data_IF_105839046056
#
_entry.id   IF_105839046056
#
_cell.length_a   1.000
_cell.length_b   1.000
_cell.length_c   1.000
_cell.angle_alpha   90.00
_cell.angle_beta   90.00
_cell.angle_gamma   90.00
#
_symmetry.space_group_name_H-M   'P 1'
#
loop_
_entity.id
_entity.type
_entity.pdbx_description
1 polymer ?
#
# COMPACT_ATOMS: atom_id res chain seq x y z
N UNK A 1 19.08 24.14 -31.70
CA UNK A 1 20.20 23.71 -30.74
C UNK A 1 18.97 23.94 -29.33
N UNK A 2 18.37 22.73 -29.06
CA UNK A 2 17.44 23.39 -27.90
C UNK A 2 17.80 22.56 -26.50
N UNK A 3 18.32 23.65 -25.85
CA UNK A 3 18.62 23.04 -24.41
C UNK A 3 17.67 22.60 -23.93
N UNK A 4 17.97 21.07 -23.52
CA UNK A 4 16.96 20.38 -23.22
C UNK A 4 16.78 20.94 -21.23
N UNK A 5 16.14 21.39 -21.18
CA UNK A 5 15.40 22.14 -19.66
C UNK A 5 15.41 21.14 -18.71
N UNK A 6 16.35 20.69 -17.60
CA UNK A 6 16.43 19.65 -16.91
C UNK A 6 15.28 20.31 -15.79
N UNK A 7 14.33 19.58 -15.75
CA UNK A 7 13.35 19.64 -14.92
C UNK A 7 14.13 18.62 -13.55
N UNK A 8 13.82 19.60 -12.58
CA UNK A 8 14.47 18.78 -11.24
C UNK A 8 13.17 18.19 -11.19
N UNK A 9 13.76 16.67 -10.55
CA UNK A 9 12.58 15.58 -10.35
C UNK A 9 12.05 15.90 -9.08
N UNK A 10 10.91 15.67 -8.86
CA UNK A 10 9.78 16.61 -8.03
C UNK A 10 9.70 15.71 -6.54
N UNK A 11 9.74 14.47 -7.05
CA UNK A 11 9.49 13.21 -5.74
C UNK A 11 10.64 12.32 -5.78
N UNK A 12 10.80 11.16 -4.73
CA UNK A 12 11.40 10.31 -4.91
C UNK A 12 11.55 9.23 -5.62
N UNK A 13 10.49 9.04 -6.38
CA UNK A 13 10.44 8.00 -7.69
C UNK A 13 11.15 8.21 -9.02
N UNK A 14 10.81 9.60 -9.10
CA UNK A 14 11.37 10.15 -10.21
C UNK A 14 13.06 10.42 -10.02
N UNK A 15 12.96 10.40 -8.79
CA UNK A 15 15.20 10.79 -8.61
C UNK A 15 15.48 9.05 -8.67
N UNK A 16 14.78 8.01 -8.50
CA UNK A 16 15.00 6.34 -8.87
C UNK A 16 15.45 6.39 -10.05
N UNK A 17 14.60 6.91 -10.70
CA UNK A 17 14.68 6.51 -12.65
C UNK A 17 15.85 7.16 -13.02
N UNK A 18 16.35 7.87 -12.55
CA UNK A 18 17.97 8.76 -13.15
C UNK A 18 18.96 8.03 -13.12
N UNK A 19 19.11 6.95 -12.11
CA UNK A 19 20.35 6.19 -12.02
C UNK A 19 20.16 4.96 -12.57
N UNK A 20 21.58 5.38 -13.58
CA UNK A 20 21.65 4.04 -14.55
C UNK A 20 21.84 2.47 -13.62
N UNK A 21 21.66 1.71 -12.86
CA UNK A 21 21.90 1.06 -11.89
C UNK A 21 20.76 0.36 -10.85
N UNK A 22 19.71 1.34 -11.12
CA UNK A 22 18.65 0.79 -10.05
C UNK A 22 18.05 -0.65 -10.61
N UNK A 23 18.37 -1.32 -9.36
CA UNK A 23 17.34 -2.55 -9.22
C UNK A 23 18.67 -3.67 -9.45
N UNK A 24 19.63 -3.31 -9.64
CA UNK A 24 20.61 -4.68 -9.31
C UNK A 24 21.46 -4.35 -7.83
N UNK A 25 20.95 -5.52 -6.80
CA UNK A 25 21.95 -5.24 -5.59
C UNK A 25 23.14 -5.23 -5.77
N UNK A 26 23.87 -4.07 -5.27
CA UNK A 26 25.19 -4.46 -4.89
C UNK A 26 25.71 -5.70 -4.38
N UNK A 27 26.25 -6.81 -5.18
CA UNK A 27 26.88 -7.49 -3.78
C UNK A 27 28.02 -7.72 -3.71
N UNK A 28 28.62 -8.45 -2.41
CA UNK A 28 30.07 -8.54 -2.23
C UNK A 28 30.88 -7.01 -1.44
N UNK A 29 32.14 -6.65 -1.94
CA UNK A 29 32.68 -6.00 -1.65
C UNK A 29 31.97 -4.60 -2.07
N UNK A 30 31.03 -4.20 -3.30
CA UNK A 30 30.51 -3.34 -3.54
C UNK A 30 29.21 -2.13 -2.41
N UNK A 31 28.77 -3.53 -1.58
CA UNK A 31 28.31 -3.08 -0.68
C UNK A 31 28.45 -2.11 0.40
N UNK A 32 29.93 -2.54 1.09
CA UNK A 32 30.66 -1.38 1.86
C UNK A 32 30.86 0.30 1.10
N UNK A 33 30.71 0.96 1.78
CA UNK A 33 31.27 2.49 1.53
C UNK A 33 32.47 2.64 1.16
N UNK A 34 33.30 2.89 0.24
CA UNK A 34 34.35 3.58 0.12
C UNK A 34 34.93 4.53 0.20
N UNK A 35 36.41 4.88 0.88
CA UNK A 35 36.62 6.40 1.20
C UNK A 35 36.12 7.50 0.02
N UNK A 36 36.23 6.99 -1.26
CA UNK A 36 35.67 7.76 -2.40
C UNK A 36 34.35 8.27 -2.47
N UNK A 37 33.60 7.38 -2.25
CA UNK A 37 31.94 7.89 -2.29
C UNK A 37 31.47 8.21 -1.07
N UNK A 38 32.44 8.35 0.28
CA UNK A 38 31.97 9.33 1.19
C UNK A 38 32.49 10.38 1.15
N UNK A 39 33.31 10.69 1.05
CA UNK A 39 34.61 11.88 0.13
C UNK A 39 32.75 12.68 -0.50
N UNK A 40 32.52 11.94 -1.74
CA UNK A 40 31.72 12.52 -2.54
C UNK A 40 30.40 12.93 -1.97
N UNK A 41 30.26 11.92 -0.68
CA UNK A 41 29.10 12.56 -0.10
C UNK A 41 29.05 13.75 0.62
N UNK A 42 30.42 13.71 1.43
CA UNK A 42 30.67 14.59 2.29
C UNK A 42 30.64 16.37 1.64
N UNK A 43 31.01 16.06 0.31
CA UNK A 43 30.84 17.55 -0.77
C UNK A 43 29.39 17.87 -1.11
N UNK A 44 28.67 16.61 -1.47
CA UNK A 44 27.48 17.08 -2.61
C UNK A 44 26.41 17.01 -1.66
N UNK A 45 26.13 16.33 -0.47
CA UNK A 45 24.98 16.40 0.28
C UNK A 45 24.74 17.44 0.75
N UNK A 46 25.61 18.47 1.36
CA UNK A 46 24.74 20.15 2.60
C UNK A 46 24.44 20.42 1.08
N UNK A 47 24.82 20.34 -0.15
CA UNK A 47 24.24 20.98 -1.50
C UNK A 47 23.04 20.74 -2.01
N UNK A 48 22.70 19.45 -2.02
CA UNK A 48 21.68 19.55 -2.50
C UNK A 48 21.18 18.03 -2.01
N UNK A 49 21.53 17.81 -1.28
CA UNK A 49 20.77 16.46 0.12
C UNK A 49 21.01 14.96 -0.81
N UNK A 50 19.66 14.01 -0.66
CA UNK A 50 19.92 12.64 -1.68
C UNK A 50 20.07 13.01 -2.94
N UNK A 51 19.15 14.00 -3.63
CA UNK A 51 19.15 14.43 -4.99
C UNK A 51 20.12 14.52 -5.89
N UNK A 52 21.57 15.36 -4.96
CA UNK A 52 22.65 15.73 -5.82
C UNK A 52 23.72 14.51 -5.49
N UNK A 53 23.13 14.08 -4.59
CA UNK A 53 24.14 12.61 -3.92
C UNK A 53 23.96 11.64 -4.94
N UNK A 54 22.68 10.97 -5.54
CA UNK A 54 21.81 10.03 -6.67
C UNK A 54 22.67 10.31 -8.10
N UNK A 55 23.01 11.74 -8.80
CA UNK A 55 23.64 11.91 -9.23
C UNK A 55 25.25 11.52 -9.59
N UNK A 56 25.91 12.22 -8.30
CA UNK A 56 27.01 11.85 -8.04
C UNK A 56 27.42 10.00 -7.32
N UNK A 57 26.78 9.56 -7.18
CA UNK A 57 26.58 8.22 -6.72
C UNK A 57 26.27 7.26 -7.54
N UNK A 58 26.29 6.37 -8.82
CA UNK A 58 25.82 5.86 -9.65
C UNK A 58 25.67 4.49 -8.57
N UNK A 59 24.07 3.93 -8.70
CA UNK A 59 24.34 2.31 -8.18
C UNK A 59 24.31 2.43 -6.44
N UNK A 60 24.47 3.77 -6.56
CA UNK A 60 23.89 3.57 -4.49
C UNK A 60 22.44 4.02 -4.82
N UNK A 61 21.30 3.51 -3.97
CA UNK A 61 20.38 4.03 -3.79
C UNK A 61 19.90 4.73 -2.95
N UNK A 62 18.60 5.54 -3.00
CA UNK A 62 18.19 6.64 -1.96
C UNK A 62 18.48 6.24 -0.85
N UNK A 63 18.24 5.62 -0.20
CA UNK A 63 17.77 4.93 1.32
C UNK A 63 19.09 4.72 1.80
N UNK A 64 20.31 3.92 0.61
CA UNK A 64 21.82 3.79 1.33
C UNK A 64 22.34 4.92 1.69
N UNK A 65 22.56 6.50 0.47
CA UNK A 65 23.00 7.58 0.87
C UNK A 65 22.02 8.42 2.05
N UNK A 66 20.91 8.09 2.40
CA UNK A 66 20.38 8.87 3.34
C UNK A 66 21.08 8.09 4.80
N UNK A 67 21.08 6.79 4.85
CA UNK A 67 21.54 5.94 5.68
C UNK A 67 23.37 6.36 6.16
N UNK A 68 23.67 6.24 5.05
CA UNK A 68 25.20 6.83 5.47
C UNK A 68 25.04 8.43 5.71
N UNK A 69 24.57 8.79 5.25
CA UNK A 69 24.79 10.86 5.03
C UNK A 69 24.26 10.78 7.04
N UNK A 70 23.04 10.02 7.25
CA UNK A 70 22.73 9.96 8.86
C UNK A 70 23.95 9.76 9.90
N UNK A 71 24.45 8.55 9.55
CA UNK A 71 25.77 7.81 10.06
C UNK A 71 27.21 9.20 10.14
N UNK A 72 27.50 9.57 9.13
CA UNK A 72 28.09 10.73 8.77
C UNK A 72 28.00 12.17 9.49
N UNK A 73 26.87 12.28 10.14
CA UNK A 73 25.83 12.93 10.46
C UNK A 73 25.72 14.78 9.44
N UNK A 74 25.58 14.47 8.15
CA UNK A 74 25.57 14.92 7.28
C UNK A 74 24.25 15.56 7.54
N UNK A 75 23.83 16.84 6.98
CA UNK A 75 22.49 17.40 6.76
C UNK A 75 22.64 18.07 5.68
N UNK A 76 21.58 18.75 5.02
CA UNK A 76 21.52 19.76 4.20
C UNK A 76 21.45 21.10 4.60
N UNK A 77 22.32 22.23 3.79
CA UNK A 77 22.85 23.30 4.24
C UNK A 77 21.22 24.31 4.36
N UNK A 78 20.91 25.29 4.51
CA UNK A 78 19.34 25.41 4.52
C UNK A 78 18.33 24.83 4.73
N UNK A 79 18.23 23.32 4.47
CA UNK A 79 17.30 22.60 5.40
C UNK A 79 17.42 23.01 6.92
N UNK A 80 17.95 23.84 8.15
CA UNK A 80 17.30 23.84 9.14
C UNK A 80 16.25 24.32 9.43
N UNK A 81 15.02 23.77 8.61
CA UNK A 81 13.63 24.28 8.55
C UNK A 81 13.08 23.33 10.12
N UNK A 82 13.63 24.39 11.20
CA UNK A 82 12.74 23.93 12.61
C UNK A 82 12.62 22.97 12.98
N UNK A 83 13.71 22.16 12.89
CA UNK A 83 13.33 20.84 13.68
C UNK A 83 13.10 21.68 14.76
N UNK A 84 11.52 21.36 15.09
CA UNK A 84 11.17 21.61 16.34
C UNK A 84 11.47 20.37 17.23
N UNK A 85 12.04 20.90 18.29
CA UNK A 85 12.41 19.47 19.21
C UNK A 85 11.18 18.52 19.23
N UNK A 86 11.07 17.38 19.21
CA UNK A 86 10.28 16.42 19.01
C UNK A 86 9.33 16.72 20.57
N UNK A 87 8.50 17.11 20.34
CA UNK A 87 7.84 17.88 21.89
C UNK A 87 7.98 16.35 23.01
N UNK A 88 8.70 16.30 24.10
CA UNK A 88 8.67 15.29 25.26
C UNK A 88 7.06 15.25 25.67
N UNK A 89 6.40 14.80 25.47
CA UNK A 89 5.50 14.22 26.54
C UNK A 89 6.04 13.45 27.37
N UNK A 90 5.48 14.40 29.05
CA UNK A 90 6.15 13.95 30.29
C UNK A 90 4.55 13.30 30.71
N UNK A 91 4.41 12.26 31.46
CA UNK A 91 3.54 11.82 32.72
C UNK A 91 3.60 12.47 34.05
N UNK A 92 2.05 12.68 34.59
CA UNK A 92 2.11 13.06 35.82
C UNK A 92 1.30 12.36 36.35
N UNK A 93 1.30 12.30 37.46
CA UNK A 93 -0.01 11.86 38.47
C UNK A 93 -1.24 12.20 38.56
N UNK A 94 -1.86 13.50 38.17
CA UNK A 94 -3.08 13.96 37.29
C UNK A 94 -2.96 13.44 36.23
N UNK A 95 -2.39 13.66 35.33
CA UNK A 95 -2.80 13.04 34.21
C UNK A 95 -2.95 11.57 34.12
N UNK A 96 -2.47 10.51 34.81
CA UNK A 96 -2.59 9.09 34.87
C UNK A 96 -3.17 8.80 35.62
N UNK A 97 -4.23 9.67 36.69
CA UNK A 97 -5.69 9.73 37.17
C UNK A 97 -6.35 9.86 36.49
N UNK A 98 -6.37 10.52 35.84
CA UNK A 98 -7.61 11.40 34.60
C UNK A 98 -7.65 9.69 33.94
N UNK A 99 -6.96 9.63 32.72
CA UNK A 99 -6.68 8.33 32.23
C UNK A 99 -7.08 6.91 33.17
N UNK A 100 -6.82 7.05 34.09
CA UNK A 100 -7.40 5.66 34.84
C UNK A 100 -8.97 5.99 35.01
N UNK A 101 -9.51 7.09 35.43
CA UNK A 101 -11.10 7.57 35.61
C UNK A 101 -11.80 7.21 34.16
N UNK A 102 -11.28 7.34 32.88
CA UNK A 102 -11.68 7.59 31.58
C UNK A 102 -11.75 5.73 31.29
N UNK A 103 -10.49 5.02 31.44
CA UNK A 103 -10.32 3.49 31.31
C UNK A 103 -11.36 2.83 32.40
N UNK A 104 -11.88 2.97 33.42
CA UNK A 104 -12.72 2.63 34.35
C UNK A 104 -14.20 2.21 33.70
N UNK A 105 -14.61 2.25 32.62
CA UNK A 105 -15.28 2.02 31.73
C UNK A 105 -14.97 1.99 30.32
N UNK A 106 -15.48 0.96 29.94
CA UNK A 106 -15.05 0.99 27.85
C UNK A 106 -15.03 1.92 27.37
N UNK A 107 -14.26 2.93 27.16
CA UNK A 107 -14.44 4.25 26.48
C UNK A 107 -14.60 4.14 25.14
N UNK A 108 -15.72 5.16 24.73
CA UNK A 108 -15.83 5.11 23.28
C UNK A 108 -15.05 6.49 22.79
N UNK A 109 -15.16 6.16 21.33
CA UNK A 109 -14.17 6.57 20.67
C UNK A 109 -13.72 8.49 20.73
N UNK A 110 -15.06 8.99 21.39
CA UNK A 110 -15.13 10.54 21.87
C UNK A 110 -14.46 10.93 23.11
N UNK A 111 -14.89 9.65 23.54
CA UNK A 111 -14.23 10.35 25.44
C UNK A 111 -12.39 10.10 25.71
N UNK A 112 -12.24 9.26 24.51
CA UNK A 112 -10.61 9.36 24.78
C UNK A 112 -9.97 10.48 24.33
N UNK A 113 -10.80 11.19 22.55
CA UNK A 113 -10.52 12.88 22.61
C UNK A 113 -11.04 13.50 23.30
N UNK A 114 -11.68 13.41 24.37
CA UNK A 114 -11.91 14.82 25.44
C UNK A 114 -10.66 14.37 26.08
N UNK A 115 -10.58 13.19 27.17
CA UNK A 115 -9.64 13.15 27.90
C UNK A 115 -7.83 13.85 27.38
N UNK A 116 -7.91 13.64 25.97
CA UNK A 116 -6.64 13.96 24.97
C UNK A 116 -6.87 15.49 25.15
N UNK A 117 -7.71 16.34 24.91
CA UNK A 117 -8.27 17.46 25.22
C UNK A 117 -7.96 17.86 26.70
N UNK A 118 -8.28 17.55 27.38
CA UNK A 118 -8.57 17.74 28.85
C UNK A 118 -7.18 17.56 29.46
N UNK A 119 -6.26 16.29 29.40
CA UNK A 119 -4.76 16.70 29.82
C UNK A 119 -3.71 17.65 28.84
N UNK A 120 -4.19 17.79 27.87
CA UNK A 120 -3.47 18.84 26.50
C UNK A 120 -2.45 17.69 26.29
N UNK A 121 -2.69 16.31 25.72
CA UNK A 121 -1.83 15.45 25.43
C UNK A 121 -2.60 14.81 23.92
N UNK A 122 -1.78 14.55 22.96
CA UNK A 122 -2.05 14.01 21.69
C UNK A 122 -2.76 13.02 21.94
N UNK A 123 -4.02 12.54 21.05
CA UNK A 123 -4.53 11.15 21.16
C UNK A 123 -3.72 9.76 21.48
N UNK A 124 -2.96 9.50 20.92
CA UNK A 124 -1.70 8.41 20.50
C UNK A 124 -0.91 8.08 21.71
N UNK A 125 -0.94 9.42 22.73
CA UNK A 125 -0.28 9.32 23.71
C UNK A 125 -1.01 9.00 24.88
N UNK A 126 -1.83 9.35 25.18
CA UNK A 126 -3.06 9.12 26.23
C UNK A 126 -3.71 7.59 25.80
N UNK A 127 -3.40 7.03 24.54
CA UNK A 127 -3.47 5.52 24.32
C UNK A 127 -2.25 4.67 24.47
N UNK A 128 -1.19 5.41 24.19
CA UNK A 128 0.30 4.59 24.63
C UNK A 128 0.38 4.09 25.89
N UNK A 129 -0.48 5.54 26.31
CA UNK A 129 0.04 5.94 28.27
C UNK A 129 -1.27 5.02 28.88
N UNK A 130 -2.04 4.41 28.57
CA UNK A 130 -3.04 3.64 28.86
C UNK A 130 -2.80 2.21 28.91
N UNK A 131 -2.13 1.86 28.06
CA UNK A 131 -1.17 0.72 27.62
C UNK A 131 -0.24 0.36 28.78
N UNK A 132 0.69 1.39 28.91
CA UNK A 132 1.87 1.20 29.90
C UNK A 132 1.25 1.47 31.18
N UNK A 133 0.39 1.91 31.56
CA UNK A 133 -0.42 1.89 33.11
C UNK A 133 -1.17 0.55 33.17
N UNK A 134 -1.31 -0.41 32.21
CA UNK A 134 -2.09 -1.57 32.03
C UNK A 134 -3.68 -1.66 32.15
N UNK A 135 -4.08 -0.78 31.45
CA UNK A 135 -5.36 -0.29 31.12
C UNK A 135 -6.04 -1.00 30.01
N UNK A 136 -4.99 -1.45 29.20
CA UNK A 136 -5.82 -1.58 27.87
C UNK A 136 -4.75 -3.24 27.63
N UNK A 137 -5.53 -4.06 27.40
CA UNK A 137 -4.45 -5.56 26.94
C UNK A 137 -3.88 -5.55 25.40
N UNK A 138 -2.52 -5.70 25.98
CA UNK A 138 -1.95 -5.46 24.46
C UNK A 138 -2.41 -6.28 23.23
N UNK A 139 -2.08 -5.61 22.29
CA UNK A 139 -2.42 -6.31 20.78
C UNK A 139 -1.54 -7.43 20.90
N UNK A 140 -1.30 -8.47 21.25
CA UNK A 140 -0.44 -9.31 20.34
C UNK A 140 -0.56 -9.71 18.97
N UNK A 141 0.92 -9.66 18.36
CA UNK A 141 0.61 -9.87 17.03
C UNK A 141 0.36 -11.48 16.50
N UNK A 142 -0.62 -11.62 15.49
CA UNK A 142 -0.97 -12.61 15.17
C UNK A 142 0.13 -13.77 14.48
N UNK A 143 -0.11 -15.08 14.72
CA UNK A 143 1.36 -15.93 14.73
C UNK A 143 1.38 -15.34 13.37
N UNK A 144 2.57 -16.03 12.92
CA UNK A 144 2.80 -16.38 11.29
C UNK A 144 1.90 -17.53 10.72
N UNK A 145 1.28 -17.33 9.37
CA UNK A 145 0.79 -18.26 8.76
C UNK A 145 1.83 -19.64 8.55
N UNK A 146 0.91 -20.34 8.73
CA UNK A 146 1.39 -21.62 8.28
C UNK A 146 1.10 -22.26 7.12
N UNK A 147 2.24 -23.44 6.56
CA UNK A 147 1.94 -23.93 5.13
C UNK A 147 0.50 -24.68 4.99
N UNK A 148 -0.20 -25.41 5.61
CA UNK A 148 -1.38 -25.64 6.07
C UNK A 148 -2.45 -24.53 5.70
N UNK A 149 -2.39 -23.28 6.17
CA UNK A 149 -3.09 -22.24 6.36
C UNK A 149 -3.24 -21.66 5.15
N UNK A 150 -2.16 -21.43 4.66
CA UNK A 150 -1.42 -21.08 3.14
C UNK A 150 -2.08 -21.59 1.95
N UNK A 151 -2.23 -23.34 1.73
CA UNK A 151 -2.72 -24.01 1.04
C UNK A 151 -4.21 -23.95 0.88
N UNK A 152 -4.51 -24.35 2.23
CA UNK A 152 -6.16 -23.99 2.17
C UNK A 152 -6.80 -23.01 1.78
N UNK A 153 -6.15 -21.03 1.79
CA UNK A 153 -6.33 -20.30 1.25
C UNK A 153 -5.93 -20.40 -0.62
N UNK A 154 -5.19 -20.68 -0.65
CA UNK A 154 -4.58 -20.72 -1.91
C UNK A 154 -6.14 -21.52 -3.08
N UNK A 155 -5.72 -23.06 -2.45
CA UNK A 155 -6.66 -24.06 -2.93
C UNK A 155 -8.34 -23.20 -3.07
N UNK A 156 -8.52 -22.76 -2.16
CA UNK A 156 -9.84 -22.00 -1.88
C UNK A 156 -10.01 -20.71 -2.21
N UNK A 157 -8.80 -20.37 -2.51
CA UNK A 157 -8.97 -18.54 -3.28
C UNK A 157 -10.31 -18.11 -3.56
N UNK A 158 -10.89 -19.03 -4.77
CA UNK A 158 -12.27 -18.83 -5.51
C UNK A 158 -13.50 -18.51 -4.43
N UNK A 159 -13.32 -18.85 -3.01
CA UNK A 159 -14.46 -18.49 -2.48
C UNK A 159 -14.38 -17.17 -1.48
N UNK A 160 -15.55 -16.65 -0.65
CA UNK A 160 -15.60 -15.44 -0.12
C UNK A 160 -14.62 -15.86 1.31
N UNK A 161 -13.74 -14.57 1.60
CA UNK A 161 -13.08 -14.63 3.24
C UNK A 161 -13.92 -15.27 4.13
N UNK A 162 -15.30 -14.93 4.10
CA UNK A 162 -15.88 -15.72 5.64
C UNK A 162 -15.95 -17.36 5.55
N UNK A 163 -15.96 -16.99 4.06
CA UNK A 163 -16.21 -18.53 3.91
C UNK A 163 -14.75 -19.70 4.56
N UNK A 164 -14.21 -19.03 3.57
CA UNK A 164 -12.75 -19.43 4.10
C UNK A 164 -12.19 -19.39 5.25
N UNK A 165 -12.90 -18.20 6.29
CA UNK A 165 -12.42 -18.16 7.60
C UNK A 165 -12.99 -18.79 8.46
N UNK A 166 -14.67 -20.09 7.92
CA UNK A 166 -14.99 -20.76 8.43
C UNK A 166 -14.24 -22.32 8.04
N UNK A 167 -13.88 -22.41 6.99
CA UNK A 167 -13.15 -23.70 6.84
C UNK A 167 -11.16 -24.19 7.55
N UNK A 168 -11.35 -22.71 8.03
CA UNK A 168 -10.03 -22.55 8.62
C UNK A 168 -10.54 -22.76 10.20
N UNK A 169 -11.18 -22.01 10.39
CA UNK A 169 -11.67 -22.25 11.99
C UNK A 169 -12.48 -23.92 12.10
N UNK A 170 -12.53 -24.80 11.32
CA UNK A 170 -13.00 -26.25 11.44
C UNK A 170 -11.63 -27.04 11.61
N UNK A 171 -10.31 -26.45 10.74
CA UNK A 171 -9.24 -27.05 10.60
C UNK A 171 -8.46 -26.57 12.11
N UNK A 172 -9.34 -25.68 13.65
CA UNK A 172 -8.42 -25.30 14.44
C UNK A 172 -8.02 -23.68 13.96
N UNK A 173 -7.76 -23.28 12.90
CA UNK A 173 -7.06 -21.89 12.56
C UNK A 173 -7.98 -20.66 12.84
N UNK A 174 -7.69 -19.94 13.91
CA UNK A 174 -8.30 -18.52 14.04
C UNK A 174 -7.94 -17.17 12.91
N UNK A 175 -8.59 -17.62 11.89
CA UNK A 175 -7.99 -16.23 11.42
C UNK A 175 -9.35 -15.43 10.88
N UNK A 176 -8.65 -13.90 11.19
CA UNK A 176 -10.10 -12.75 10.58
C UNK A 176 -10.03 -12.76 8.97
N UNK A 177 -11.04 -12.71 8.57
CA UNK A 177 -11.66 -12.36 7.11
C UNK A 177 -10.81 -11.27 6.38
N UNK A 178 -10.04 -10.22 7.45
CA UNK A 178 -9.12 -8.83 7.05
C UNK A 178 -7.89 -9.95 6.73
N UNK A 179 -7.17 -10.96 7.62
CA UNK A 179 -6.54 -11.16 7.50
C UNK A 179 -6.19 -12.18 6.37
N UNK A 180 -7.35 -13.20 5.85
CA UNK A 180 -7.47 -14.08 4.89
C UNK A 180 -7.59 -13.15 3.79
N UNK A 181 -8.02 -11.92 3.33
CA UNK A 181 -8.17 -11.08 2.35
C UNK A 181 -6.50 -10.35 2.17
N UNK A 182 -5.75 -10.13 3.34
CA UNK A 182 -4.74 -9.45 2.96
C UNK A 182 -3.73 -10.53 2.82
N UNK A 183 -3.41 -12.00 3.14
CA UNK A 183 -3.09 -12.98 3.00
C UNK A 183 -2.67 -13.41 1.39
N UNK A 184 -4.44 -13.08 0.82
CA UNK A 184 -4.86 -13.44 -0.40
C UNK A 184 -4.23 -12.29 -1.82
N UNK A 185 -4.09 -11.10 -1.18
CA UNK A 185 -3.49 -10.44 -1.93
C UNK A 185 -1.62 -10.56 -2.25
N UNK A 186 -1.07 -10.63 -1.17
CA UNK A 186 0.33 -10.96 -0.87
C UNK A 186 0.42 -11.97 -0.95
N UNK A 187 -0.57 -13.23 -1.73
CA UNK A 187 0.18 -14.91 -2.31
C UNK A 187 -0.13 -14.28 -3.92
N UNK A 188 -0.49 -13.35 -4.78
CA UNK A 188 -1.47 -12.89 -5.69
C UNK A 188 -2.48 -14.66 -6.22
N UNK A 189 -3.02 -14.99 -5.02
CA UNK A 189 -4.26 -15.62 -5.14
C UNK A 189 -5.50 -15.12 -5.41
N UNK A 190 -6.15 -14.76 -6.61
CA UNK A 190 -6.89 -13.71 -6.91
C UNK A 190 -8.13 -14.52 -6.91
N UNK A 191 -9.24 -13.28 -5.99
CA UNK A 191 -10.44 -13.83 -6.10
C UNK A 191 -11.77 -13.49 -6.63
N UNK A 192 -10.82 -13.55 -8.14
CA UNK A 192 -11.62 -13.48 -9.84
C UNK A 192 -12.46 -14.69 -9.86
N UNK A 193 -14.06 -14.39 -9.38
CA UNK A 193 -15.40 -15.19 -10.08
C UNK A 193 -14.26 -15.23 -11.30
N UNK A 194 -14.19 -16.36 -11.84
CA UNK A 194 -13.55 -16.55 -13.00
C UNK A 194 -14.81 -16.33 -14.20
N UNK A 195 -15.58 -15.85 -13.49
CA UNK A 195 -17.14 -15.32 -14.54
C UNK A 195 -17.49 -14.53 -14.59
N UNK A 196 -16.99 -13.24 -13.90
CA UNK A 196 -17.23 -12.08 -13.40
C UNK A 196 -16.35 -11.20 -13.13
N UNK A 197 -16.12 -10.15 -13.98
CA UNK A 197 -15.66 -8.90 -13.51
C UNK A 197 -16.12 -7.23 -12.65
N UNK A 198 -15.67 -6.80 -11.37
CA UNK A 198 -16.10 -5.99 -11.15
C UNK A 198 -15.75 -4.58 -12.70
N UNK A 199 -15.86 -3.35 -11.54
CA UNK A 199 -15.57 -2.18 -12.68
C UNK A 199 -14.09 -1.57 -12.86
N UNK A 200 -13.71 -1.99 -11.71
CA UNK A 200 -11.95 -1.63 -11.49
C UNK A 200 -11.86 -3.07 -12.21
N UNK A 201 -11.81 -4.29 -11.94
CA UNK A 201 -10.97 -5.26 -12.59
C UNK A 201 -11.36 -4.75 -14.60
N UNK A 202 -12.51 -4.62 -14.57
CA UNK A 202 -12.44 -4.60 -16.21
C UNK A 202 -11.73 -3.63 -16.42
N UNK A 203 -11.47 -2.23 -15.66
CA UNK A 203 -10.79 -0.89 -16.29
C UNK A 203 -9.50 -1.40 -16.73
N UNK A 204 -8.94 -2.11 -15.40
CA UNK A 204 -7.23 -2.75 -15.72
C UNK A 204 -7.02 -3.68 -16.53
N UNK A 205 -8.27 -4.46 -17.11
CA UNK A 205 -7.41 -5.20 -18.01
C UNK A 205 -7.68 -4.66 -19.27
N UNK A 206 -8.32 -3.98 -19.80
CA UNK A 206 -9.34 -2.71 -20.70
C UNK A 206 -7.43 -1.56 -21.10
N UNK A 207 -6.83 -1.34 -19.52
CA UNK A 207 -6.21 -0.38 -20.34
C UNK A 207 -7.47 0.91 -20.31
N UNK A 208 -8.27 1.07 -19.35
CA UNK A 208 -9.00 2.56 -19.64
C UNK A 208 -9.21 2.98 -18.28
N UNK A 209 -9.68 4.15 -18.44
CA UNK A 209 -9.86 4.25 -16.86
C UNK A 209 -11.60 4.09 -16.20
N UNK A 210 -11.85 3.88 -15.21
CA UNK A 210 -12.88 2.85 -14.31
C UNK A 210 -14.69 3.81 -14.33
N UNK A 211 -14.08 5.16 -14.91
CA UNK A 211 -15.33 5.94 -15.62
C UNK A 211 -15.88 5.73 -17.02
N UNK A 212 -14.81 5.61 -17.84
CA UNK A 212 -14.99 4.96 -19.01
C UNK A 212 -15.89 3.70 -18.90
N UNK A 213 -15.61 2.69 -18.25
CA UNK A 213 -16.29 1.55 -17.88
C UNK A 213 -17.75 1.88 -17.35
N UNK A 214 -17.62 2.62 -16.14
CA UNK A 214 -19.03 3.68 -16.15
C UNK A 214 -19.92 3.76 -17.09
N UNK A 215 -19.07 4.77 -17.77
CA UNK A 215 -20.01 5.29 -18.97
C UNK A 215 -20.64 4.61 -20.72
N UNK A 216 -19.83 3.22 -20.56
CA UNK A 216 -20.13 1.94 -21.17
C UNK A 216 -21.62 1.48 -20.37
N UNK A 217 -21.36 0.97 -19.11
CA UNK A 217 -22.84 0.60 -18.80
C UNK A 217 -23.99 1.78 -18.67
N UNK A 218 -23.39 2.94 -18.55
CA UNK A 218 -24.81 4.00 -19.02
C UNK A 218 -25.41 4.07 -20.06
N UNK A 219 -24.21 3.93 -20.88
CA UNK A 219 -24.73 3.82 -22.27
C UNK A 219 -26.16 2.55 -23.04
N UNK A 220 -25.56 1.45 -21.79
CA UNK A 220 -26.11 0.03 -22.26
C UNK A 220 -25.49 -0.68 -23.20
N UNK A 221 -24.20 -0.57 -23.71
CA UNK A 221 -22.66 -1.15 -24.08
C UNK A 221 -22.76 -2.21 -23.66
N UNK A 222 -22.38 -1.86 -22.50
CA UNK A 222 -21.74 -3.46 -21.26
C UNK A 222 -23.15 -3.77 -20.47
N UNK A 223 -23.60 -4.87 -20.59
CA UNK A 223 -24.37 -5.09 -19.92
C UNK A 223 -23.63 -5.46 -17.95
N UNK A 224 -23.83 -4.98 -17.30
CA UNK A 224 -23.43 -5.02 -15.60
C UNK A 224 -24.57 -5.31 -14.98
N UNK A 225 -24.56 -6.48 -14.24
CA UNK A 225 -25.68 -5.95 -12.42
C UNK A 225 -25.17 -5.52 -11.68
N UNK A 226 -25.82 -4.62 -10.85
CA UNK A 226 -25.51 -4.00 -9.82
C UNK A 226 -25.40 -4.89 -8.20
N UNK A 227 -24.89 -5.61 -7.65
CA UNK A 227 -24.66 -6.11 -5.99
C UNK A 227 -25.51 -4.93 -5.33
N UNK A 228 -26.24 -5.56 -4.52
CA UNK A 228 -27.24 -4.89 -3.39
C UNK A 228 -25.78 -3.91 -2.46
N UNK A 229 -26.45 -2.94 -1.98
CA UNK A 229 -25.87 -1.56 -2.06
C UNK A 229 -24.74 -2.30 -0.36
N UNK A 230 -23.59 -2.34 -0.66
CA UNK A 230 -22.30 -2.25 0.52
C UNK A 230 -21.72 -0.76 0.10
N UNK A 231 -21.55 -0.07 0.70
CA UNK A 231 -20.39 0.90 1.15
C UNK A 231 -19.29 1.23 0.24
N UNK A 232 -19.08 -0.14 -0.22
CA UNK A 232 -17.40 0.34 -1.34
C UNK A 232 -17.91 0.03 -2.63
N UNK A 233 -17.07 1.35 -3.22
CA UNK A 233 -17.17 1.65 -4.99
C UNK A 233 -17.49 0.74 -5.72
N UNK A 234 -17.75 -0.63 -5.53
CA UNK A 234 -17.32 -1.54 -6.68
C UNK A 234 -18.46 -2.06 -6.99
N UNK A 235 -19.91 -1.67 -7.28
CA UNK A 235 -20.91 -2.13 -7.20
C UNK A 235 -21.25 -3.01 -8.37
N UNK A 236 -20.40 -2.87 -9.57
CA UNK A 236 -20.80 -3.15 -10.95
C UNK A 236 -20.76 -5.19 -11.23
N UNK A 237 -21.10 -5.54 -11.32
CA UNK A 237 -21.07 -7.42 -11.76
C UNK A 237 -21.04 -7.48 -13.40
N UNK A 238 -20.02 -7.42 -13.71
CA UNK A 238 -19.72 -8.24 -15.24
C UNK A 238 -19.63 -8.99 -15.71
N UNK A 239 -20.71 -9.87 -16.50
CA UNK A 239 -20.14 -11.60 -16.76
C UNK A 239 -18.96 -11.31 -18.05
N UNK A 240 -18.18 -12.32 -17.98
CA UNK A 240 -17.09 -12.78 -19.08
C UNK A 240 -17.98 -12.27 -20.41
N UNK A 241 -18.92 -13.34 -20.69
CA UNK A 241 -19.78 -13.72 -21.65
C UNK A 241 -20.20 -12.18 -22.45
N UNK A 242 -20.49 -10.89 -21.34
CA UNK A 242 -21.39 -9.59 -21.72
C UNK A 242 -19.96 -9.13 -21.92
N UNK A 243 -18.81 -9.24 -21.92
CA UNK A 243 -17.78 -8.46 -21.53
C UNK A 243 -17.15 -8.38 -23.27
N UNK A 244 -17.15 -9.81 -23.54
CA UNK A 244 -16.89 -10.75 -24.86
C UNK A 244 -17.64 -10.11 -26.05
N UNK A 245 -18.96 -10.42 -25.83
CA UNK A 245 -19.91 -9.37 -26.79
C UNK A 245 -20.05 -8.03 -26.79
N UNK A 246 -19.60 -7.38 -25.80
CA UNK A 246 -19.01 -6.04 -25.84
C UNK A 246 -18.29 -5.97 -26.74
N UNK A 247 -17.26 -6.52 -26.69
CA UNK A 247 -16.02 -6.25 -27.22
C UNK A 247 -15.98 -6.55 -28.56
N UNK A 248 -16.71 -7.67 -28.95
CA UNK A 248 -16.86 -8.04 -30.40
C UNK A 248 -17.76 -7.37 -31.19
N UNK A 249 -18.91 -6.70 -30.68
CA UNK A 249 -20.06 -5.64 -31.29
C UNK A 249 -19.37 -4.15 -31.06
N UNK A 250 -18.19 -3.92 -30.19
CA UNK A 250 -17.68 -2.35 -30.28
C UNK A 250 -15.97 -2.34 -30.62
N UNK A 251 -15.62 -3.46 -31.30
CA UNK A 251 -14.04 -3.51 -32.01
C UNK A 251 -13.27 -2.12 -32.31
N UNK A 252 -14.15 -1.25 -32.84
CA UNK A 252 -13.97 0.02 -33.41
C UNK A 252 -13.63 1.42 -32.32
N UNK A 253 -13.92 1.41 -31.34
CA UNK A 253 -14.17 1.91 -30.20
C UNK A 253 -13.58 1.70 -29.48
N UNK A 254 -12.83 0.71 -29.07
CA UNK A 254 -12.16 -0.32 -28.18
C UNK A 254 -10.73 -0.08 -28.41
N UNK A 255 -9.40 0.46 -28.04
CA UNK A 255 -8.01 0.59 -27.87
C UNK A 255 -7.73 -0.88 -27.82
N UNK A 256 -7.55 -1.86 -28.50
CA UNK A 256 -6.86 -3.33 -28.34
C UNK A 256 -5.29 -3.13 -27.84
N UNK A 257 -4.66 -1.99 -28.57
CA UNK A 257 -3.30 -2.14 -28.08
C UNK A 257 -3.52 -1.77 -26.77
N UNK A 258 -4.12 -1.46 -25.65
CA UNK A 258 -4.12 -0.88 -24.35
C UNK A 258 -4.60 -2.48 -23.45
N UNK A 259 -5.12 -3.35 -24.47
CA UNK A 259 -5.81 -4.35 -23.59
C UNK A 259 -4.85 -5.20 -23.37
N UNK A 260 -4.95 -5.92 -22.20
CA UNK A 260 -3.94 -7.27 -21.50
C UNK A 260 -4.24 -8.06 -22.53
N UNK A 261 -3.57 -8.66 -23.34
CA UNK A 261 -2.84 -9.44 -24.74
C UNK A 261 -3.34 -11.00 -23.83
N UNK A 262 -3.03 -11.13 -22.85
CA UNK A 262 -3.32 -12.50 -22.38
C UNK A 262 -4.12 -12.76 -22.01
N UNK A 263 -5.09 -11.86 -21.07
CA UNK A 263 -6.75 -11.77 -20.79
C UNK A 263 -7.41 -12.26 -21.92
N UNK A 264 -7.34 -11.03 -23.43
CA UNK A 264 -8.05 -10.57 -24.24
C UNK A 264 -8.08 -12.34 -24.98
N UNK A 265 -7.17 -12.95 -25.42
CA UNK A 265 -7.35 -14.50 -25.53
C UNK A 265 -8.16 -15.19 -25.07
N UNK A 266 -7.55 -15.51 -23.40
CA UNK A 266 -8.42 -16.57 -22.76
C UNK A 266 -9.61 -16.00 -23.10
N UNK A 267 -10.29 -14.41 -23.10
CA UNK A 267 -11.50 -14.43 -23.22
C UNK A 267 -12.27 -14.62 -24.00
N UNK A 268 -11.42 -14.66 -25.50
CA UNK A 268 -11.97 -14.73 -26.51
C UNK A 268 -12.13 -16.51 -27.16
N UNK A 269 -11.11 -16.69 -26.51
CA UNK A 269 -10.80 -18.71 -26.71
C UNK A 269 -11.60 -19.69 -26.00
N UNK A 270 -12.82 -18.42 -25.11
CA UNK A 270 -13.73 -19.32 -24.31
C UNK A 270 -12.75 -20.02 -23.22
N UNK A 271 -12.01 -19.88 -22.67
CA UNK A 271 -11.05 -20.59 -22.12
C UNK A 271 -11.53 -20.76 -20.06
N UNK A 272 -12.58 -20.81 -19.82
CA UNK A 272 -13.17 -21.14 -19.02
C UNK A 272 -14.61 -21.83 -18.84
N UNK A 273 -14.01 -22.96 -19.35
CA UNK A 273 -14.88 -24.49 -19.06
C UNK A 273 -14.61 -24.61 -17.69
#
# INVERSE_FOLDING_TARGET
>A
MDAAVIREPSGIRELLDCNPIAGTPRVGSLRFWTGREEKILRATYPGGGVSACLAALPGRSASSIYQRAAVLGLRVSGRGGNIRERQRWTSSEPIDALIRRTYQKTPSKGDISTCAATCGRPRWWVSKRAQTLGLVTPRFKEPPWTDAEIELVTENAHRSPVTLQRMLQRRGFSRTATAITVKLKRLHADRTDPHHLNANQLATVMGVDRKTVGQWISKGWLIARRRQASSLDDFWWIHRKDIARFITDNVAVIDIRKVDKFWFVDLLAGGGK
#
